data_IF_044816419004
#
_entry.id   IF_044816419004
#
_cell.length_a   1.000
_cell.length_b   1.000
_cell.length_c   1.000
_cell.angle_alpha   90.00
_cell.angle_beta   90.00
_cell.angle_gamma   90.00
#
_symmetry.space_group_name_H-M   'P 1'
#
loop_
_entity.id
_entity.type
_entity.pdbx_description
1 polymer ?
#
# COMPACT_ATOMS: atom_id res chain seq x y z
N UNK A 1 21.13 -17.90 17.81
CA UNK A 1 20.00 -17.47 16.59
C UNK A 1 20.08 -15.79 16.91
N UNK A 2 19.74 -15.21 15.59
CA UNK A 2 19.39 -13.65 15.42
C UNK A 2 18.06 -13.67 15.93
N UNK A 3 17.33 -13.13 16.61
CA UNK A 3 15.81 -13.12 16.36
C UNK A 3 15.68 -13.21 15.31
N UNK A 4 14.53 -14.03 15.00
CA UNK A 4 13.76 -13.79 13.28
C UNK A 4 13.17 -12.99 12.97
N UNK A 5 13.92 -11.93 12.43
CA UNK A 5 13.46 -11.05 12.05
C UNK A 5 12.76 -10.52 10.99
N UNK A 6 11.41 -9.66 11.33
CA UNK A 6 10.17 -9.45 10.69
C UNK A 6 10.06 -9.54 9.51
N UNK A 7 9.70 -10.54 8.42
CA UNK A 7 9.41 -10.40 7.01
C UNK A 7 8.87 -8.68 6.89
N UNK A 8 9.56 -8.01 5.68
CA UNK A 8 8.76 -7.63 5.20
C UNK A 8 8.15 -7.82 3.88
N UNK A 9 6.97 -7.96 3.93
CA UNK A 9 6.17 -7.82 3.01
C UNK A 9 6.00 -6.49 1.89
N UNK A 10 5.84 -6.70 0.04
CA UNK A 10 6.40 -5.51 -0.20
C UNK A 10 5.23 -5.98 -1.08
N UNK A 11 4.80 -4.79 -2.13
CA UNK A 11 4.09 -5.18 -3.79
C UNK A 11 5.18 -5.30 -4.30
N UNK A 12 4.76 -6.04 -5.71
CA UNK A 12 5.98 -5.87 -6.65
C UNK A 12 6.07 -4.67 -7.49
N UNK A 13 5.16 -3.84 -7.68
CA UNK A 13 5.87 -2.44 -8.14
C UNK A 13 5.98 -1.43 -7.28
N UNK A 14 6.72 -1.42 -5.99
CA UNK A 14 7.95 -0.85 -5.57
C UNK A 14 9.30 -1.06 -6.16
N UNK A 15 9.73 0.64 -6.71
CA UNK A 15 10.98 0.61 -7.55
C UNK A 15 12.42 -0.26 -7.31
N UNK A 16 12.97 -1.75 -8.19
CA UNK A 16 13.68 -2.56 -7.77
C UNK A 16 14.97 -1.58 -6.79
N UNK A 17 15.14 -0.31 -7.18
CA UNK A 17 16.21 0.19 -6.23
C UNK A 17 15.83 0.07 -4.93
N UNK A 18 14.51 0.62 -4.52
CA UNK A 18 13.81 0.64 -3.38
C UNK A 18 14.03 -0.68 -2.51
N UNK A 19 13.80 -1.95 -3.11
CA UNK A 19 13.62 -3.08 -2.71
C UNK A 19 15.36 -3.33 -2.40
N UNK A 20 15.83 -3.53 -3.19
CA UNK A 20 17.50 -3.68 -2.92
C UNK A 20 17.81 -2.70 -1.65
N UNK A 21 17.75 -0.94 -1.59
CA UNK A 21 18.11 -0.82 -0.68
C UNK A 21 17.74 -1.15 0.50
N UNK A 22 16.32 -1.44 1.10
CA UNK A 22 15.98 -2.27 2.31
C UNK A 22 16.55 -3.53 2.27
N UNK A 23 16.82 -4.41 1.31
CA UNK A 23 17.85 -5.75 1.70
C UNK A 23 19.08 -5.24 1.92
N UNK A 24 19.66 -4.53 1.47
CA UNK A 24 20.99 -3.68 1.86
C UNK A 24 21.07 -3.20 3.79
N UNK A 25 20.09 -2.96 3.85
CA UNK A 25 19.97 -2.13 5.11
C UNK A 25 19.43 -3.72 6.47
N UNK A 26 19.19 -4.85 5.86
CA UNK A 26 19.33 -5.69 6.47
C UNK A 26 17.61 -6.12 6.81
N UNK A 27 16.52 -5.77 5.84
CA UNK A 27 15.61 -6.25 5.86
C UNK A 27 15.30 -7.45 5.19
N UNK A 28 14.66 -8.56 5.48
CA UNK A 28 14.56 -9.56 5.08
C UNK A 28 12.35 -9.31 4.07
N UNK A 29 12.91 -8.73 2.58
CA UNK A 29 11.92 -8.39 1.77
C UNK A 29 11.16 -9.50 0.99
N UNK A 30 10.09 -9.46 0.99
CA UNK A 30 9.66 -10.92 0.55
C UNK A 30 8.64 -9.86 -0.55
N UNK A 31 8.90 -9.90 -1.89
CA UNK A 31 7.66 -9.73 -2.87
C UNK A 31 6.80 -10.19 -2.84
N UNK A 32 5.41 -9.80 -2.97
CA UNK A 32 3.91 -10.17 -3.07
C UNK A 32 3.46 -9.61 -4.54
N UNK A 33 2.25 -10.27 -5.06
CA UNK A 33 1.61 -10.03 -6.50
C UNK A 33 1.51 -8.58 -6.59
N UNK A 34 1.00 -7.70 -7.88
CA UNK A 34 0.67 -6.57 -7.57
C UNK A 34 -0.56 -6.56 -7.50
N UNK A 35 -1.29 -5.61 -6.38
CA UNK A 35 -2.38 -5.74 -5.61
C UNK A 35 -2.53 -6.87 -5.04
N UNK A 36 -1.77 -7.17 -3.90
CA UNK A 36 -1.74 -7.92 -2.93
C UNK A 36 -2.79 -7.80 -1.70
N UNK A 37 -3.98 -8.87 -1.54
CA UNK A 37 -4.76 -8.71 -0.19
C UNK A 37 -3.80 -8.65 0.84
N UNK A 38 -2.77 -9.18 0.81
CA UNK A 38 -1.94 -9.27 1.86
C UNK A 38 -1.78 -7.81 2.68
N UNK A 39 -1.73 -6.69 1.65
CA UNK A 39 -1.94 -5.30 1.76
C UNK A 39 -3.22 -4.80 2.08
N UNK A 40 -2.95 -4.13 3.51
CA UNK A 40 -4.42 -3.23 3.75
C UNK A 40 -5.17 -2.86 2.98
N UNK A 41 -6.64 -2.48 3.17
CA UNK A 41 -7.62 -2.19 2.47
C UNK A 41 -7.69 -0.75 2.68
N UNK A 42 -7.67 0.20 2.15
CA UNK A 42 -7.96 1.78 2.36
C UNK A 42 -9.13 2.34 1.32
N UNK A 43 -10.25 2.73 2.21
CA UNK A 43 -11.19 4.01 1.26
C UNK A 43 -10.87 4.89 1.93
N UNK A 44 -11.03 6.30 0.93
CA UNK A 44 -11.30 7.82 1.77
C UNK A 44 -11.62 9.21 0.87
N UNK A 45 -12.22 9.69 1.63
CA UNK A 45 -12.82 10.90 1.02
C UNK A 45 -11.80 12.71 1.61
N UNK A 46 -11.47 13.11 0.43
CA UNK A 46 -10.67 14.19 0.90
C UNK A 46 -12.34 15.35 0.34
N UNK A 47 -12.11 16.02 1.40
CA UNK A 47 -13.01 16.99 1.43
C UNK A 47 -12.02 18.46 1.14
N UNK A 48 -12.30 19.86 0.15
CA UNK A 48 -11.61 20.88 -0.16
C UNK A 48 -12.72 22.03 0.38
N UNK A 49 -12.36 21.95 1.83
CA UNK A 49 -13.40 23.29 2.21
C UNK A 49 -13.15 24.66 1.66
N UNK A 50 -12.65 24.75 0.74
CA UNK A 50 -12.38 26.52 -0.18
C UNK A 50 -13.76 26.36 -1.23
N UNK A 51 -14.10 24.95 -1.75
CA UNK A 51 -15.08 24.78 -3.19
C UNK A 51 -16.16 24.14 -2.43
N UNK A 52 -15.98 23.31 -1.29
CA UNK A 52 -17.05 22.27 -1.18
C UNK A 52 -17.14 20.75 -1.92
N UNK A 53 -16.24 20.68 -2.87
CA UNK A 53 -16.04 19.47 -3.42
C UNK A 53 -15.59 18.40 -2.59
N UNK A 54 -16.14 17.53 -2.21
CA UNK A 54 -15.85 16.02 -2.15
C UNK A 54 -15.16 14.87 -2.66
N UNK A 55 -13.94 14.38 -2.89
CA UNK A 55 -13.50 13.53 -3.72
C UNK A 55 -13.34 12.06 -3.08
N UNK A 56 -13.92 10.96 -3.56
CA UNK A 56 -13.99 9.86 -2.93
C UNK A 56 -12.77 8.82 -4.12
N UNK A 57 -12.43 8.07 -2.93
CA UNK A 57 -11.53 7.34 -3.81
C UNK A 57 -12.11 5.65 -2.85
N UNK A 58 -11.77 4.47 -3.63
CA UNK A 58 -11.71 3.05 -3.10
C UNK A 58 -11.17 2.39 -3.54
N UNK A 59 -10.17 1.35 -2.89
CA UNK A 59 -8.76 0.87 -3.30
C UNK A 59 -9.20 -0.11 -3.71
N UNK A 60 -8.72 -0.37 -5.50
CA UNK A 60 -8.78 -1.66 -6.03
C UNK A 60 -8.60 -2.84 -5.82
N UNK A 61 -7.93 -2.90 -5.01
CA UNK A 61 -7.46 -4.23 -4.03
C UNK A 61 -8.88 -4.83 -3.09
N UNK A 62 -9.85 -3.95 -2.80
CA UNK A 62 -10.47 -4.86 -2.06
C UNK A 62 -11.94 -4.43 -3.02
N UNK A 63 -13.06 -5.25 -3.03
CA UNK A 63 -14.33 -4.97 -3.27
C UNK A 63 -15.27 -3.23 -2.42
N UNK A 64 -15.64 -2.89 -3.45
CA UNK A 64 -16.06 -1.43 -2.76
C UNK A 64 -16.20 -0.41 -4.03
N UNK A 65 -16.85 0.67 -3.83
CA UNK A 65 -17.12 2.17 -4.81
C UNK A 65 -17.21 3.07 -3.75
N UNK A 66 -16.55 4.03 -4.34
CA UNK A 66 -16.95 5.42 -4.27
C UNK A 66 -17.94 5.88 -4.84
N UNK A 67 -19.28 6.29 -3.97
CA UNK A 67 -20.05 7.05 -4.77
C UNK A 67 -20.34 8.51 -3.78
N UNK A 68 -21.08 9.48 -4.72
CA UNK A 68 -21.24 10.51 -4.78
C UNK A 68 -23.11 10.77 -5.15
N UNK A 69 -23.46 11.89 -4.67
CA UNK A 69 -24.96 12.29 -5.18
C UNK A 69 -24.73 14.09 -4.61
#
# INVERSE_FOLDING_TARGET
ATPDGETLLVESHFPPATLDALRRLGHQVQEQGMWSNAMGHANGIVFDSSTGVMQGGSDPRAEGIAAGW
#
